data_IF_150036205955
#
_entry.id   IF_150036205955
#
_cell.length_a   1.000
_cell.length_b   1.000
_cell.length_c   1.000
_cell.angle_alpha   90.00
_cell.angle_beta   90.00
_cell.angle_gamma   90.00
#
_symmetry.space_group_name_H-M   'P 1'
#
loop_
_entity.id
_entity.type
_entity.pdbx_description
1 polymer ?
#
# COMPACT_ATOMS: atom_id res chain seq x y z
N UNK A 1 -10.39 -12.85 -3.16
CA UNK A 1 -10.38 -11.83 -3.96
C UNK A 1 -9.06 -11.17 -3.79
N UNK A 2 -7.90 -11.29 -4.87
CA UNK A 2 -6.76 -10.94 -4.54
C UNK A 2 -6.76 -9.54 -4.24
N UNK A 3 -5.40 -8.39 -3.70
CA UNK A 3 -5.17 -7.46 -3.26
C UNK A 3 -4.27 -7.10 -3.45
N UNK A 4 -3.70 -5.97 -4.18
CA UNK A 4 -2.57 -5.13 -4.35
C UNK A 4 -1.99 -4.20 -3.28
N UNK A 5 -0.80 -4.71 -2.97
CA UNK A 5 -0.66 -3.77 -1.88
C UNK A 5 0.77 -2.77 -2.88
N UNK A 6 0.78 -1.54 -2.93
CA UNK A 6 1.63 -0.49 -3.32
C UNK A 6 2.55 0.36 -2.50
N UNK A 7 3.77 0.15 -2.68
CA UNK A 7 5.03 0.71 -1.89
C UNK A 7 5.35 1.88 -2.78
N UNK A 8 5.60 3.14 -2.00
CA UNK A 8 5.49 4.35 -2.56
C UNK A 8 7.24 5.07 -1.86
N UNK A 9 7.85 5.39 -2.41
CA UNK A 9 9.09 6.75 -1.64
C UNK A 9 8.62 7.89 -1.69
N UNK A 10 7.53 8.52 -1.66
CA UNK A 10 6.53 9.45 -1.91
C UNK A 10 5.53 9.45 -0.89
N UNK A 11 4.97 10.57 -0.50
CA UNK A 11 3.50 10.77 -0.31
C UNK A 11 2.78 10.63 -1.36
N UNK A 12 1.43 9.58 -1.69
CA UNK A 12 0.97 9.37 -2.88
C UNK A 12 -0.16 10.61 -2.87
N UNK A 13 -0.34 11.12 -1.87
CA UNK A 13 -1.21 12.22 -1.65
C UNK A 13 -0.69 13.83 -2.84
N UNK A 14 0.86 13.81 -2.94
CA UNK A 14 1.46 14.46 -3.30
C UNK A 14 1.61 14.38 -4.71
N UNK A 15 1.00 13.34 -5.01
CA UNK A 15 0.86 13.11 -6.92
C UNK A 15 0.15 14.56 -7.49
N UNK A 16 1.02 14.91 -8.61
CA UNK A 16 -0.12 15.19 -9.40
C UNK A 16 -0.13 14.62 -10.67
N UNK A 17 -1.59 13.83 -10.64
CA UNK A 17 -2.24 12.97 -11.70
C UNK A 17 -1.96 11.52 -11.05
N UNK A 18 -1.77 10.79 -12.31
CA UNK A 18 -1.56 8.96 -11.87
C UNK A 18 -0.26 8.70 -12.67
N UNK A 19 0.70 9.94 -12.10
CA UNK A 19 2.39 9.73 -12.05
C UNK A 19 2.55 8.40 -11.11
N UNK A 20 3.10 7.26 -11.60
CA UNK A 20 3.51 6.12 -10.62
C UNK A 20 5.08 6.12 -10.35
N UNK A 21 5.45 7.10 -10.64
CA UNK A 21 6.96 7.75 -10.94
C UNK A 21 7.53 7.04 -9.49
N UNK A 22 6.90 7.35 -8.51
CA UNK A 22 7.50 7.17 -7.03
C UNK A 22 7.28 5.71 -6.25
N UNK A 23 6.58 4.50 -7.53
CA UNK A 23 6.19 3.62 -7.00
C UNK A 23 7.82 2.65 -6.86
N UNK A 24 7.78 2.18 -5.63
CA UNK A 24 8.76 1.93 -5.31
C UNK A 24 9.14 -0.03 -5.33
N UNK A 25 8.32 -0.58 -5.40
CA UNK A 25 7.44 -2.28 -5.33
C UNK A 25 5.81 -1.91 -5.71
N UNK A 26 5.68 -3.28 -6.16
CA UNK A 26 4.32 -4.04 -5.68
C UNK A 26 3.97 -5.02 -5.47
N UNK A 27 3.35 -5.55 -4.24
CA UNK A 27 2.73 -7.07 -4.52
C UNK A 27 1.01 -7.54 -4.46
N UNK A 28 1.19 -8.57 -5.34
CA UNK A 28 -0.44 -9.18 -5.26
C UNK A 28 -0.78 -10.13 -4.00
N UNK A 29 -1.37 -9.60 -3.40
CA UNK A 29 -1.50 -10.81 -2.20
C UNK A 29 -3.38 -11.78 -2.69
N UNK A 30 -3.08 -12.66 -2.55
CA UNK A 30 -4.32 -13.57 -2.83
C UNK A 30 -5.27 -13.71 -1.44
N UNK A 31 -4.73 -13.18 -0.49
CA UNK A 31 -5.31 -13.31 1.02
C UNK A 31 -5.29 -12.26 1.55
N UNK A 32 -6.28 -11.95 2.18
CA UNK A 32 -6.23 -10.79 3.73
C UNK A 32 -4.87 -10.67 3.87
N UNK A 33 -4.75 -12.20 4.80
CA UNK A 33 -3.53 -11.97 6.00
C UNK A 33 -2.20 -11.84 5.37
N UNK A 34 -2.08 -12.45 4.23
CA UNK A 34 -0.77 -11.99 3.29
C UNK A 34 -0.70 -10.59 2.88
N UNK A 35 -1.75 -9.64 2.38
CA UNK A 35 -1.79 -8.56 2.27
C UNK A 35 -1.61 -7.40 4.01
N UNK A 36 -1.70 -8.08 4.66
CA UNK A 36 -1.24 -7.39 6.23
C UNK A 36 0.79 -7.57 6.25
N UNK A 37 0.70 -8.90 5.61
CA UNK A 37 1.90 -8.88 6.10
C UNK A 37 2.62 -8.21 4.66
N UNK A 38 2.65 -8.09 3.61
CA UNK A 38 3.04 -6.95 2.97
C UNK A 38 3.30 -5.71 3.40
N UNK A 39 2.07 -5.00 3.40
CA UNK A 39 1.66 -3.87 4.59
C UNK A 39 2.98 -3.42 5.30
N UNK A 40 3.27 -4.56 6.45
CA UNK A 40 3.89 -4.33 7.72
C UNK A 40 5.62 -4.25 6.81
N UNK A 41 5.68 -5.09 6.08
CA UNK A 41 6.95 -5.73 5.20
C UNK A 41 7.48 -4.04 4.62
N UNK A 42 6.62 -3.46 4.02
CA UNK A 42 6.84 -2.02 3.35
C UNK A 42 6.87 -1.34 3.79
N UNK A 43 6.05 -1.05 5.44
CA UNK A 43 5.79 -0.28 6.89
C UNK A 43 7.62 0.37 6.76
N UNK A 44 7.80 -1.39 7.56
CA UNK A 44 8.73 -1.15 8.14
C UNK A 44 10.16 -1.03 6.80
N UNK A 45 10.21 -1.01 6.15
CA UNK A 45 11.10 -0.86 5.36
C UNK A 45 10.93 0.83 4.24
N UNK A 46 10.28 1.62 5.52
CA UNK A 46 10.09 3.63 5.07
C UNK A 46 9.28 3.45 4.41
N UNK A 47 8.44 2.74 3.47
CA UNK A 47 7.74 3.28 2.43
C UNK A 47 6.17 3.67 2.84
N UNK A 48 5.48 4.29 1.83
CA UNK A 48 4.34 4.99 1.83
C UNK A 48 3.59 3.95 1.62
N UNK A 49 2.48 3.14 1.97
CA UNK A 49 1.63 2.02 1.45
C UNK A 49 0.16 1.95 0.87
N UNK A 50 -0.06 1.76 0.12
CA UNK A 50 -1.67 2.28 0.12
C UNK A 50 -2.15 0.36 -0.45
N UNK A 51 -3.46 -0.03 -0.65
CA UNK A 51 -3.94 -1.26 -0.44
C UNK A 51 -5.03 -0.85 -1.59
N UNK A 52 -5.12 -1.79 -2.68
CA UNK A 52 -6.23 -1.81 -3.30
C UNK A 52 -7.26 -3.39 -3.39
N UNK A 53 -8.60 -3.54 -4.11
CA UNK A 53 -9.04 -4.59 -4.60
C UNK A 53 -8.29 -4.36 -5.67
N UNK A 54 -8.20 -5.62 -6.36
CA UNK A 54 -7.43 -5.80 -7.93
C UNK A 54 -8.27 -5.93 -8.79
N UNK A 55 -9.83 -6.07 -8.16
CA UNK A 55 -10.85 -6.55 -9.74
C UNK A 55 -11.55 -5.22 -9.94
N UNK A 56 -11.61 -4.24 -8.71
CA UNK A 56 -12.21 -2.76 -8.63
C UNK A 56 -11.08 -1.88 -8.65
N UNK A 57 -9.81 -2.06 -8.53
CA UNK A 57 -9.08 -0.97 -8.49
C UNK A 57 -9.49 -0.15 -7.27
N UNK A 58 -10.24 -0.34 -6.91
CA UNK A 58 -10.46 0.76 -5.51
C UNK A 58 -9.63 0.36 -4.18
N UNK A 59 -8.98 1.86 -3.69
CA UNK A 59 -8.36 1.66 -2.60
C UNK A 59 -9.03 1.21 -1.45
N UNK A 60 -8.35 0.39 -0.44
CA UNK A 60 -9.03 -0.73 0.84
C UNK A 60 -8.36 0.34 1.62
N UNK A 61 -7.37 0.41 1.74
CA UNK A 61 -6.59 1.26 3.12
C UNK A 61 -5.21 2.27 2.48
N UNK A 62 -4.83 3.07 3.13
CA UNK A 62 -3.92 3.83 3.07
C UNK A 62 -4.50 5.12 2.39
N UNK A 63 -3.63 6.28 2.23
CA UNK A 63 -2.09 5.82 2.47
C UNK A 63 -1.20 5.69 3.21
N UNK A 64 -0.73 4.96 3.81
CA UNK A 64 -0.30 4.25 5.13
C UNK A 64 1.23 5.44 5.34
N UNK A 65 1.43 6.17 5.95
CA UNK A 65 2.62 6.87 6.10
C UNK A 65 3.40 6.15 7.35
N UNK A 66 4.84 6.35 7.00
CA UNK A 66 5.57 5.06 7.47
C UNK A 66 6.37 6.20 8.54
N UNK A 67 6.41 7.12 8.56
CA UNK A 67 6.73 8.00 9.90
C UNK A 67 5.36 7.76 11.09
N UNK A 68 4.79 7.09 10.51
CA UNK A 68 3.32 6.94 12.15
C UNK A 68 3.14 5.54 12.35
N UNK A 69 2.83 5.50 13.51
CA UNK A 69 2.39 3.99 13.86
C UNK A 69 1.62 3.53 13.26
N UNK A 70 1.56 1.62 12.40
CA UNK A 70 0.67 1.75 11.44
C UNK A 70 -0.25 0.97 12.08
N UNK A 71 -1.70 0.87 11.50
CA UNK A 71 -2.79 0.70 12.13
C UNK A 71 -3.17 -1.08 12.63
N UNK A 72 -3.68 -1.19 13.39
CA UNK A 72 -3.71 -2.20 13.88
C UNK A 72 -4.53 -3.30 12.94
N UNK A 73 -5.49 -2.59 12.05
CA UNK A 73 -6.48 -3.21 11.49
C UNK A 73 -5.85 -2.24 10.29
N UNK A 74 -5.49 -3.10 9.40
CA UNK A 74 -4.97 -3.23 7.73
C UNK A 74 -6.01 -3.90 6.86
N UNK A 75 -6.94 -3.41 6.42
CA UNK A 75 -7.78 -4.50 5.19
C UNK A 75 -8.79 -5.35 6.17
#
# INVERSE_FOLDING_TARGET
MPFIVEASTSDPRLREGYARDNLADYAIAPTRPLACDQVRRYWRSGYWVEVYDQDSKELLAGPTDPDQPLPTYIV
#
